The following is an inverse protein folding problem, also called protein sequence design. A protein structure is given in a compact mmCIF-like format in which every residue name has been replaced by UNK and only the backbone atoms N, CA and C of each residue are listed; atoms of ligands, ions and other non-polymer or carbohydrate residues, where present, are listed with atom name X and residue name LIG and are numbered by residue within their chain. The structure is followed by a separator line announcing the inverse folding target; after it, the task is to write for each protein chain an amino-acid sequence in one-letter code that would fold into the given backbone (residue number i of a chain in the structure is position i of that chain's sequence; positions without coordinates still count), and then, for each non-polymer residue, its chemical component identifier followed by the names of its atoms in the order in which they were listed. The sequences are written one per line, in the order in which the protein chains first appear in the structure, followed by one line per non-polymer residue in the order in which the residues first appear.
data_IF_712809170512
#
_entry.id   IF_712809170512
#
_cell.length_a   1.000
_cell.length_b   1.000
_cell.length_c   1.000
_cell.angle_alpha   90.00
_cell.angle_beta   90.00
_cell.angle_gamma   90.00
#
_symmetry.space_group_name_H-M   'P 1'
#
loop_
_entity.id
_entity.type
_entity.pdbx_description
1 polymer ?
#
# COMPACT_ATOMS: atom_id res chain seq x y z
N UNK A 1 -3.28 14.13 2.04
CA UNK A 1 -4.68 14.35 2.17
C UNK A 1 -5.76 13.23 1.66
N UNK A 2 -5.07 13.00 0.61
CA UNK A 2 -5.97 11.42 -0.06
C UNK A 2 -5.61 10.53 0.89
N UNK A 3 -4.01 10.23 0.68
CA UNK A 3 -3.91 9.07 2.01
C UNK A 3 -4.33 8.47 3.08
N UNK A 4 -4.69 10.01 3.99
CA UNK A 4 -4.97 9.85 5.07
C UNK A 4 -6.67 9.54 5.19
N UNK A 5 -7.25 10.27 4.02
CA UNK A 5 -9.03 9.82 3.88
C UNK A 5 -9.12 8.94 3.74
N UNK A 6 -8.43 7.88 2.80
CA UNK A 6 -8.20 6.63 2.17
C UNK A 6 -8.05 5.70 4.01
N UNK A 7 -7.04 5.79 4.39
CA UNK A 7 -7.03 5.30 6.37
C UNK A 7 -8.79 5.63 6.83
N UNK A 8 -8.87 6.68 6.52
CA UNK A 8 -10.11 6.74 7.43
C UNK A 8 -11.05 6.60 7.03
N UNK A 9 -11.53 5.94 5.51
CA UNK A 9 -12.30 5.29 5.53
C UNK A 9 -12.17 3.99 5.80
N UNK A 10 -11.26 3.26 5.62
CA UNK A 10 -10.33 1.98 6.02
C UNK A 10 -11.03 1.24 7.49
N UNK A 11 -11.02 2.74 8.19
CA UNK A 11 -11.41 2.41 9.51
C UNK A 11 -12.80 2.55 9.90
N UNK A 12 -13.78 2.61 9.32
CA UNK A 12 -14.99 3.22 8.76
C UNK A 12 -16.04 2.30 8.22
N UNK A 13 -15.53 1.41 7.70
CA UNK A 13 -16.47 0.02 6.80
C UNK A 13 -17.00 0.79 5.96
N UNK A 14 -16.72 1.92 4.98
CA UNK A 14 -17.66 2.99 4.15
C UNK A 14 -16.34 1.75 3.04
N UNK A 15 -16.44 0.78 2.29
CA UNK A 15 -15.43 0.41 1.44
C UNK A 15 -15.90 1.10 -0.33
N UNK A 16 -17.15 1.31 -0.48
CA UNK A 16 -17.80 1.91 -1.67
C UNK A 16 -17.14 3.14 -1.98
N UNK A 17 -17.01 4.29 -0.99
CA UNK A 17 -16.99 5.10 -0.67
C UNK A 17 -15.66 5.63 -1.06
N UNK A 18 -14.94 4.80 0.04
CA UNK A 18 -12.69 4.38 -0.55
C UNK A 18 -12.66 4.63 -1.71
N UNK A 19 -13.25 3.71 -2.15
CA UNK A 19 -13.21 3.49 -3.88
C UNK A 19 -13.50 4.53 -5.04
N UNK A 20 -14.23 5.19 -4.84
CA UNK A 20 -14.89 6.29 -5.31
C UNK A 20 -14.20 7.91 -4.88
N UNK A 21 -13.67 7.89 -4.01
CA UNK A 21 -12.63 8.73 -3.63
C UNK A 21 -11.31 8.56 -4.05
N UNK A 22 -10.58 6.98 -4.58
CA UNK A 22 -9.77 6.68 -5.21
C UNK A 22 -9.53 7.13 -6.63
N UNK A 23 -10.75 6.67 -7.09
CA UNK A 23 -11.01 6.84 -8.63
C UNK A 23 -11.16 8.61 -8.97
N UNK A 24 -11.44 9.34 -8.08
CA UNK A 24 -11.30 11.01 -8.50
C UNK A 24 -9.95 11.40 -8.38
N UNK A 25 -8.88 10.81 -7.12
CA UNK A 25 -7.92 11.12 -7.08
C UNK A 25 -7.12 10.45 -8.28
N UNK A 26 -7.06 9.32 -8.61
CA UNK A 26 -6.44 8.35 -10.31
C UNK A 26 -6.63 9.22 -11.15
N UNK A 27 -8.00 10.31 -11.40
CA UNK A 27 -8.27 11.21 -12.25
C UNK A 27 -7.33 12.48 -12.34
N UNK A 28 -7.19 12.78 -11.21
CA UNK A 28 -6.46 14.00 -10.71
C UNK A 28 -4.79 13.69 -11.06
N UNK A 29 -4.18 12.48 -10.72
CA UNK A 29 -3.02 12.26 -10.68
C UNK A 29 -2.60 11.75 -12.12
N UNK A 30 -3.54 11.25 -13.05
CA UNK A 30 -3.05 11.16 -14.69
C UNK A 30 -2.33 12.37 -15.16
N UNK A 31 -2.48 13.87 -14.63
CA UNK A 31 -2.47 14.50 -15.19
C UNK A 31 -0.82 15.20 -14.56
N UNK A 32 -0.16 14.53 -14.25
CA UNK A 32 1.14 14.66 -13.15
C UNK A 32 2.15 13.87 -13.04
N UNK A 33 3.47 13.76 -13.20
CA UNK A 33 4.28 12.50 -13.34
C UNK A 33 4.64 12.03 -11.72
N UNK A 34 3.49 12.15 -10.91
CA UNK A 34 3.08 11.97 -9.51
C UNK A 34 3.19 10.17 -9.68
N UNK A 35 4.84 9.72 -9.84
CA UNK A 35 4.79 8.42 -9.23
C UNK A 35 4.68 8.15 -7.94
N UNK A 36 4.74 9.04 -6.94
CA UNK A 36 4.60 8.82 -5.66
C UNK A 36 3.03 8.68 -5.26
N UNK A 37 2.76 9.59 -5.91
CA UNK A 37 0.57 9.67 -5.64
C UNK A 37 0.06 8.61 -6.04
N UNK A 38 0.49 8.21 -7.67
CA UNK A 38 0.08 6.61 -8.36
C UNK A 38 0.35 5.45 -7.55
N UNK A 39 1.82 5.62 -6.50
CA UNK A 39 2.07 4.00 -5.95
C UNK A 39 1.45 4.05 -5.14
N UNK A 40 0.86 5.21 -3.94
CA UNK A 40 0.02 5.29 -3.36
C UNK A 40 -1.87 4.88 -3.59
N UNK A 41 -1.93 5.47 -4.22
CA UNK A 41 -3.43 4.32 -4.92
C UNK A 41 -3.55 3.24 -5.34
N UNK A 42 -2.22 3.00 -5.95
CA UNK A 42 -2.58 1.02 -6.36
C UNK A 42 -2.45 0.47 -5.32
N UNK A 43 -1.46 0.55 -4.10
CA UNK A 43 -1.48 0.36 -2.83
C UNK A 43 -3.07 0.65 -2.26
N UNK A 44 -3.74 1.48 -2.29
CA UNK A 44 -4.81 0.82 -1.63
C UNK A 44 -5.78 0.56 -2.17
N UNK A 45 -5.92 0.30 -3.20
CA UNK A 45 -6.64 -0.63 -4.15
C UNK A 45 -6.28 -1.86 -4.40
N UNK A 46 -4.97 -2.13 -4.16
CA UNK A 46 -4.48 -3.67 -3.91
C UNK A 46 -5.23 -4.43 -2.34
N UNK A 47 -5.41 -3.31 -1.38
CA UNK A 47 -5.96 -3.34 0.22
C UNK A 47 -7.77 -3.89 -0.25
N UNK A 48 -8.01 -2.90 -1.12
CA UNK A 48 -9.42 -2.84 -1.10
C UNK A 48 -9.65 -4.27 -1.75
N UNK A 49 -9.53 -4.78 -3.30
CA UNK A 49 -9.60 -6.13 -3.34
C UNK A 49 -9.45 -6.86 -2.38
N UNK A 50 -8.23 -7.09 -1.91
CA UNK A 50 -7.91 -8.13 -0.78
C UNK A 50 -9.18 -8.72 -0.26
N UNK A 51 -9.86 -7.26 1.15
CA UNK A 51 -10.93 -7.20 1.61
C UNK A 51 -11.99 -7.45 0.97
N UNK A 52 -12.21 -7.88 -0.23
CA UNK A 52 -13.02 -7.87 -1.24
C UNK A 52 -13.17 -9.35 -1.75
N UNK A 53 -11.65 -10.21 -1.33
CA UNK A 53 -11.57 -11.11 -1.71
C UNK A 53 -11.16 -11.89 -2.84
N UNK A 54 -11.16 -10.33 -3.63
CA UNK A 54 -10.18 -10.61 -5.27
C UNK A 54 -8.47 -10.94 -4.98
N UNK A 55 -8.75 -11.38 -4.93
CA UNK A 55 -6.79 -11.78 -4.58
C UNK A 55 -5.41 -11.90 -5.56
N UNK A 56 -6.43 -12.53 -6.36
CA UNK A 56 -5.73 -12.33 -7.60
C UNK A 56 -5.51 -10.54 -8.03
N UNK A 57 -6.38 -10.20 -8.52
CA UNK A 57 -6.36 -8.48 -8.61
C UNK A 57 -5.53 -7.85 -7.30
N UNK A 58 -5.67 -8.26 -6.24
CA UNK A 58 -5.04 -7.38 -5.27
C UNK A 58 -3.58 -8.03 -5.00
N UNK A 59 -2.84 -8.97 -5.97
CA UNK A 59 -1.77 -9.11 -5.93
C UNK A 59 -1.15 -8.19 -7.14
N UNK A 60 -1.82 -8.09 -8.22
CA UNK A 60 -0.88 -7.04 -9.15
C UNK A 60 -1.01 -5.73 -9.10
N UNK A 61 -1.97 -5.45 -8.00
CA UNK A 61 -1.92 -4.31 -7.68
C UNK A 61 -0.88 -4.04 -6.51
N UNK A 62 -0.41 -4.86 -5.46
CA UNK A 62 0.57 -4.73 -4.98
C UNK A 62 1.87 -4.31 -5.69
N UNK A 63 2.01 -5.69 -6.74
CA UNK A 63 3.34 -5.50 -7.12
C UNK A 63 3.47 -3.81 -7.80
N UNK A 64 2.73 -3.75 -8.64
CA UNK A 64 2.70 -2.21 -8.78
C UNK A 64 2.98 -1.28 -8.45
N UNK A 65 2.24 -1.33 -7.30
CA UNK A 65 2.52 -0.54 -6.34
C UNK A 65 3.85 -0.44 -5.48
N UNK A 66 4.25 -1.44 -5.32
CA UNK A 66 5.77 -1.36 -4.52
C UNK A 66 6.74 -1.07 -5.91
N UNK A 67 6.82 -1.32 -7.02
CA UNK A 67 7.25 -0.65 -8.10
C UNK A 67 7.38 0.99 -7.99
N UNK A 68 6.60 1.39 -8.27
CA UNK A 68 6.17 3.05 -8.19
C UNK A 68 6.56 3.68 -6.31
N UNK A 69 6.29 3.00 -5.70
CA UNK A 69 6.69 3.04 -4.26
C UNK A 69 8.43 3.98 -4.52
N UNK A 70 9.25 2.27 -4.21
CA UNK A 70 10.35 1.92 -4.60
C UNK A 70 10.86 3.31 -5.28
N UNK A 71 10.43 3.73 -6.33
CA UNK A 71 10.89 4.62 -7.29
C UNK A 71 11.16 6.16 -6.65
N UNK A 72 9.64 6.71 -5.62
CA UNK A 72 9.42 7.74 -4.78
C UNK A 72 10.43 7.85 -4.05
N UNK A 73 10.71 6.63 -3.51
CA UNK A 73 12.16 6.44 -1.93
C UNK A 73 11.28 6.54 -0.78
N UNK A 74 10.07 6.49 -0.74
CA UNK A 74 8.89 6.82 0.57
C UNK A 74 9.02 5.60 0.82
N UNK A 75 9.75 5.51 1.90
CA UNK A 75 10.76 4.65 2.76
C UNK A 75 9.00 4.13 3.59
N UNK A 76 8.60 4.70 4.44
CA UNK A 76 7.54 4.50 5.21
C UNK A 76 6.32 3.95 4.38
N UNK A 77 6.13 4.46 3.48
CA UNK A 77 5.32 3.81 2.47
C UNK A 77 5.46 2.34 1.73
N UNK A 78 6.47 2.10 1.20
CA UNK A 78 7.10 1.08 0.97
C UNK A 78 6.92 -0.23 2.19
N UNK A 79 7.43 0.22 3.45
CA UNK A 79 7.28 -0.66 4.62
C UNK A 79 6.03 -0.60 4.82
N UNK A 80 5.42 -0.04 4.93
CA UNK A 80 3.76 -0.14 4.63
C UNK A 80 2.89 -1.41 3.78
N UNK A 81 3.60 -1.42 2.37
CA UNK A 81 2.73 -1.60 1.41
C UNK A 81 3.62 -3.41 1.33
N UNK A 82 4.55 -3.60 2.25
CA UNK A 82 5.61 -5.06 2.40
C UNK A 82 4.44 -5.31 3.02
N UNK A 83 4.39 -5.24 4.70
CA UNK A 83 3.14 -5.58 5.13
C UNK A 83 1.89 -5.73 4.89
N UNK A 84 0.79 -5.25 4.36
CA UNK A 84 0.00 -5.49 3.37
C UNK A 84 -0.65 -6.57 2.83
N UNK A 85 1.02 -6.45 1.58
CA UNK A 85 0.96 -7.18 0.48
C UNK A 85 1.52 -9.09 1.25
N UNK A 86 2.07 -8.95 2.62
CA UNK A 86 2.64 -10.40 3.23
C UNK A 86 1.05 -10.76 3.51
N UNK A 87 0.30 -9.74 4.43
CA UNK A 87 -1.09 -10.32 4.96
C UNK A 87 -1.99 -10.86 3.49
N UNK A 88 -2.04 -10.71 2.36
CA UNK A 88 -2.53 -11.34 1.03
C UNK A 88 -2.18 -12.54 0.97
N UNK A 89 0.00 -12.83 1.07
CA UNK A 89 0.06 -13.49 0.87
C UNK A 89 -0.11 -15.13 2.13
N UNK A 90 -0.31 -14.28 3.39
CA UNK A 90 -0.93 -15.21 4.39
C UNK A 90 -2.33 -15.46 3.64
N UNK A 91 -3.41 -14.64 3.49
CA UNK A 91 -4.61 -15.28 3.14
C UNK A 91 -4.81 -16.44 1.94
N UNK A 92 -3.66 -16.33 1.12
CA UNK A 92 -3.39 -17.33 0.44
C UNK A 92 -2.34 -18.74 0.52
N UNK A 93 -2.30 -18.73 1.89
CA UNK A 93 -0.84 -19.75 2.49
C UNK A 93 0.14 -19.82 2.58
N UNK A 94 0.51 -18.97 1.53
CA UNK A 94 1.98 -18.72 1.06
C UNK A 94 2.67 -17.83 2.32
N UNK A 95 3.18 -18.91 3.27
CA UNK A 95 3.77 -18.72 4.61
C UNK A 95 4.97 -17.64 4.40
N UNK A 96 5.79 -18.51 3.42
CA UNK A 96 7.20 -18.48 3.50
C UNK A 96 7.64 -16.96 2.67
N UNK A 97 6.80 -16.43 1.42
CA UNK A 97 6.22 -15.36 1.12
C UNK A 97 5.84 -14.15 2.01
N UNK A 98 5.08 -14.38 2.62
CA UNK A 98 4.68 -13.36 4.00
C UNK A 98 5.64 -13.41 4.74
N UNK A 99 6.41 -14.14 4.79
CA UNK A 99 7.46 -14.56 6.17
C UNK A 99 8.60 -13.18 5.55
N UNK A 100 8.99 -13.44 4.68
CA UNK A 100 10.00 -12.34 3.45
C UNK A 100 9.83 -11.22 3.73
N UNK A 101 8.42 -10.78 3.14
CA UNK A 101 8.01 -9.64 3.62
C UNK A 101 7.91 -8.45 4.22
N UNK A 102 7.36 -9.49 5.59
CA UNK A 102 7.37 -8.66 7.24
C UNK A 102 8.44 -8.35 7.41
N UNK A 103 9.66 -9.50 7.44
CA UNK A 103 11.26 -9.22 7.63
C UNK A 103 11.98 -7.99 7.48
N UNK A 104 11.71 -8.08 5.86
CA UNK A 104 11.88 -6.68 5.16
C UNK A 104 11.32 -5.47 5.63
N UNK A 105 9.83 -5.33 5.80
CA UNK A 105 9.25 -4.47 5.94
C UNK A 105 9.72 -4.23 7.34
N UNK A 106 10.01 -4.92 8.61
CA UNK A 106 10.00 -4.98 10.14
C UNK A 106 11.40 -4.15 9.75
N UNK A 107 12.58 -4.40 9.11
CA UNK A 107 14.10 -3.88 8.75
C UNK A 107 14.01 -2.06 8.31
N UNK A 108 12.91 -2.39 7.92
CA UNK A 108 12.64 -0.66 7.13
C UNK A 108 11.87 -0.02 8.35
N UNK A 109 11.14 0.01 9.09
CA UNK A 109 10.34 0.26 10.24
C UNK A 109 11.43 0.69 11.23
N UNK A 110 12.35 -0.46 11.79
CA UNK A 110 13.03 -0.45 12.56
C UNK A 110 14.59 1.08 12.33
N UNK A 111 15.32 0.86 10.72
CA UNK A 111 15.89 2.27 10.36
C UNK A 111 15.00 3.84 10.21
N UNK A 112 13.92 3.67 10.19
CA UNK A 112 13.11 4.99 9.89
C UNK A 112 12.86 5.18 11.60
N UNK A 113 12.99 4.12 12.91
CA UNK A 113 12.53 4.48 14.20
C UNK A 113 14.12 4.88 14.84
N UNK A 114 15.18 4.45 14.04
CA UNK A 114 16.79 4.71 14.49
C UNK A 114 16.81 6.31 13.85
N UNK A 115 16.45 6.64 12.58
CA UNK A 115 16.54 7.96 12.04
C UNK A 115 15.58 8.92 12.81
N UNK A 116 14.66 8.47 13.59
CA UNK A 116 13.55 9.55 14.04
C UNK A 116 13.82 9.99 15.19
N UNK A 117 15.14 9.47 16.01
CA UNK A 117 15.47 9.10 17.39
C UNK A 117 16.59 10.05 17.36
N UNK A 118 17.34 10.14 16.23
CA UNK A 118 18.57 11.04 15.98
C UNK A 118 18.86 12.60 15.52
N UNK A 119 17.50 13.07 15.74
CA UNK A 119 17.01 14.69 14.86
C UNK A 119 17.13 15.20 16.92
#
# INVERSE_FOLDING_TARGET
MLYEAGVIAWFRGRHDEALARYDEGLALVQASDARHARGALLYVRAILLQERGDLDAAFDHYVRALELIRVSGNLHLEASALYYFAGAHLERGQRDDAARLLERALVMFRDLEILATRR
#
